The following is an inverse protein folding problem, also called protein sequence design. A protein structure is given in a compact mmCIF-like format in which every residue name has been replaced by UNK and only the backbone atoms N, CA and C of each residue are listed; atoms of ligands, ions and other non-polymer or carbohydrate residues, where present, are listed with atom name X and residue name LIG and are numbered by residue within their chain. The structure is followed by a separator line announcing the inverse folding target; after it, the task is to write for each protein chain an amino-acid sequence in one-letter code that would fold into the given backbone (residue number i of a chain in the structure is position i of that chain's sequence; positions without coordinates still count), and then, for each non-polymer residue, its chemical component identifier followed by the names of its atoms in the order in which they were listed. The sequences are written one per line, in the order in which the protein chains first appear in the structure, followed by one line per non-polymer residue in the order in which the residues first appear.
data_IF_279818336904
#
_entry.id   IF_279818336904
#
_cell.length_a   1.000
_cell.length_b   1.000
_cell.length_c   1.000
_cell.angle_alpha   90.00
_cell.angle_beta   90.00
_cell.angle_gamma   90.00
#
_symmetry.space_group_name_H-M   'P 1'
#
loop_
_entity.id
_entity.type
_entity.pdbx_description
1 polymer ?
#
# COMPACT_ATOMS: atom_id res chain seq x y z
N UNK A 1 26.58 -43.21 -23.29
CA UNK A 1 26.21 -42.18 -23.80
C UNK A 1 25.07 -41.10 -22.70
N UNK A 2 25.61 -40.67 -22.32
CA UNK A 2 25.08 -39.88 -20.72
C UNK A 2 24.25 -38.40 -21.85
N UNK A 3 23.48 -38.18 -22.03
CA UNK A 3 22.77 -36.99 -22.64
C UNK A 3 22.36 -36.28 -21.11
N UNK A 4 23.85 -35.33 -21.25
CA UNK A 4 23.63 -34.04 -20.53
C UNK A 4 22.53 -33.21 -21.10
N UNK A 5 20.71 -33.27 -21.08
CA UNK A 5 20.27 -32.34 -20.89
C UNK A 5 20.40 -31.16 -20.33
N UNK A 6 21.18 -30.42 -20.04
CA UNK A 6 21.24 -29.26 -19.14
C UNK A 6 20.73 -28.50 -19.98
N UNK A 7 19.23 -28.21 -19.22
CA UNK A 7 18.50 -27.17 -19.59
C UNK A 7 19.10 -25.73 -18.78
N UNK A 8 19.26 -25.06 -19.86
CA UNK A 8 19.80 -23.85 -19.07
C UNK A 8 18.39 -23.42 -17.73
N UNK A 9 19.13 -23.36 -16.92
CA UNK A 9 18.66 -22.57 -15.85
C UNK A 9 18.08 -21.09 -16.11
N UNK A 10 16.73 -20.72 -17.01
CA UNK A 10 16.70 -19.56 -17.01
C UNK A 10 17.26 -18.62 -16.05
N UNK A 11 17.90 -18.35 -16.21
CA UNK A 11 18.89 -17.13 -15.28
C UNK A 11 17.91 -15.78 -15.30
N UNK A 12 16.96 -16.00 -13.81
CA UNK A 12 15.64 -14.70 -14.22
C UNK A 12 16.34 -13.67 -14.58
N UNK A 13 15.84 -12.65 -15.55
CA UNK A 13 16.36 -11.36 -15.75
C UNK A 13 16.51 -10.73 -14.56
N UNK A 14 17.43 -9.68 -14.49
CA UNK A 14 18.33 -8.96 -13.63
C UNK A 14 16.42 -8.09 -12.77
N UNK A 15 16.12 -7.67 -13.61
CA UNK A 15 14.65 -6.93 -13.87
C UNK A 15 13.67 -7.78 -12.44
N UNK A 16 13.23 -8.85 -12.96
CA UNK A 16 12.68 -9.90 -11.83
C UNK A 16 13.40 -9.63 -9.87
N UNK A 17 14.20 -9.47 -10.05
CA UNK A 17 14.29 -9.11 -8.51
C UNK A 17 14.04 -8.05 -8.19
N UNK A 18 13.99 -7.16 -9.08
CA UNK A 18 13.43 -5.55 -8.80
C UNK A 18 11.98 -5.37 -8.81
N UNK A 19 11.17 -5.79 -9.62
CA UNK A 19 9.83 -5.82 -9.94
C UNK A 19 9.74 -5.54 -8.78
N UNK A 20 9.13 -6.14 -7.22
CA UNK A 20 8.29 -5.73 -6.67
C UNK A 20 8.44 -4.35 -5.81
N UNK A 21 9.47 -3.76 -5.83
CA UNK A 21 9.73 -2.41 -6.04
C UNK A 21 8.81 -1.36 -6.12
N UNK A 22 8.53 -2.10 -7.40
CA UNK A 22 7.62 -1.23 -8.41
C UNK A 22 6.27 -1.29 -7.37
N UNK A 23 6.04 -2.62 -7.13
CA UNK A 23 4.52 -2.03 -6.12
C UNK A 23 4.50 -1.57 -4.70
N UNK A 24 5.82 -1.72 -4.01
CA UNK A 24 6.21 -0.87 -2.59
C UNK A 24 6.15 0.38 -3.07
N UNK A 25 6.87 1.01 -4.08
CA UNK A 25 6.88 2.61 -4.32
C UNK A 25 5.67 3.34 -5.21
N UNK A 26 4.67 2.05 -5.62
CA UNK A 26 3.40 2.48 -5.79
C UNK A 26 2.67 2.68 -5.07
N UNK A 27 2.45 1.94 -3.73
CA UNK A 27 1.30 1.87 -2.90
C UNK A 27 1.79 2.80 -2.00
N UNK A 28 3.32 2.72 -1.39
CA UNK A 28 4.07 3.70 -0.02
C UNK A 28 3.92 4.94 -0.85
N UNK A 29 4.02 5.35 -2.21
CA UNK A 29 3.93 7.05 -2.55
C UNK A 29 2.30 7.26 -2.23
N UNK A 30 1.83 6.78 -2.81
CA UNK A 30 0.24 6.84 -2.45
C UNK A 30 -0.47 6.93 -0.95
N UNK A 31 -0.08 6.32 0.00
CA UNK A 31 0.00 6.10 1.34
C UNK A 31 0.69 7.47 2.36
N UNK A 32 2.06 7.24 1.34
CA UNK A 32 2.70 8.78 2.41
C UNK A 32 1.86 10.52 1.82
N UNK A 33 1.70 10.05 0.25
CA UNK A 33 0.82 11.41 -0.17
C UNK A 33 -0.49 11.34 0.48
N UNK A 34 -1.16 10.88 0.51
CA UNK A 34 -2.47 10.78 1.66
C UNK A 34 -2.83 10.89 2.93
N UNK A 35 -1.87 10.56 3.35
CA UNK A 35 -1.46 10.74 4.95
C UNK A 35 -0.97 11.81 5.30
N UNK A 36 0.16 12.91 4.46
CA UNK A 36 0.51 14.27 4.44
C UNK A 36 -0.73 15.33 3.52
N UNK A 37 -1.22 14.99 2.57
CA UNK A 37 -2.55 15.64 2.56
C UNK A 37 -3.36 15.70 3.35
N UNK A 38 -3.37 14.97 4.73
CA UNK A 38 -4.25 15.33 5.49
C UNK A 38 -4.05 15.89 6.53
N UNK A 39 -2.43 16.34 6.47
CA UNK A 39 -1.83 17.43 7.38
C UNK A 39 -1.88 19.02 6.85
N UNK A 40 -1.58 18.75 5.60
CA UNK A 40 -1.40 20.14 4.53
C UNK A 40 -2.46 20.47 3.69
N UNK A 41 -3.71 19.60 3.46
CA UNK A 41 -4.50 20.00 2.59
C UNK A 41 -5.74 21.03 3.40
N UNK A 42 -6.56 20.51 3.76
CA UNK A 42 -8.01 20.58 4.57
C UNK A 42 -7.75 20.50 6.09
N UNK A 43 -7.03 19.94 6.14
CA UNK A 43 -6.60 19.43 7.75
C UNK A 43 -6.79 17.71 8.36
N UNK A 44 -6.72 17.42 9.48
CA UNK A 44 -6.96 16.62 9.91
C UNK A 44 -8.50 16.57 10.43
N UNK A 45 -8.88 18.11 10.89
CA UNK A 45 -9.91 18.35 11.58
C UNK A 45 -11.56 18.20 10.28
N UNK A 46 -10.89 18.68 9.18
CA UNK A 46 -12.23 18.77 8.36
C UNK A 46 -12.02 16.91 7.43
N UNK A 47 -10.96 16.01 7.36
CA UNK A 47 -11.19 15.15 6.90
C UNK A 47 -11.68 13.79 8.06
N UNK A 48 -11.72 14.59 9.81
CA UNK A 48 -12.07 14.02 10.93
C UNK A 48 -14.09 14.22 10.20
N UNK A 49 -14.03 15.20 10.19
CA UNK A 49 -15.53 15.85 10.04
C UNK A 49 -16.61 15.15 9.13
N UNK A 50 -15.87 14.95 7.75
CA UNK A 50 -16.80 14.09 6.33
C UNK A 50 -16.28 13.08 6.78
N UNK A 51 -15.11 12.25 8.09
CA UNK A 51 -15.70 11.10 7.78
C UNK A 51 -16.87 10.56 9.06
N UNK A 52 -17.43 11.70 9.86
CA UNK A 52 -17.74 11.46 10.92
C UNK A 52 -16.87 10.53 12.05
N UNK A 53 -15.71 10.68 11.98
CA UNK A 53 -15.07 10.46 13.22
C UNK A 53 -14.10 11.33 14.14
N UNK A 54 -14.14 11.23 15.34
CA UNK A 54 -13.37 11.66 16.36
C UNK A 54 -12.05 12.48 15.85
N UNK A 55 -11.90 13.33 16.12
CA UNK A 55 -10.26 14.42 15.41
C UNK A 55 -9.23 12.84 15.83
N UNK A 56 -9.01 12.54 16.80
CA UNK A 56 -8.37 11.57 17.16
C UNK A 56 -7.59 10.72 16.46
N UNK A 57 -9.04 10.11 15.75
CA UNK A 57 -9.01 8.63 14.88
C UNK A 57 -8.40 9.12 13.54
N UNK A 58 -9.12 10.54 13.16
CA UNK A 58 -8.30 11.06 11.98
C UNK A 58 -7.15 11.14 12.12
N UNK A 59 -6.47 11.47 12.80
CA UNK A 59 -5.02 11.85 12.88
C UNK A 59 -4.31 10.44 13.33
N UNK A 60 -4.77 9.29 14.04
CA UNK A 60 -4.37 8.05 13.72
C UNK A 60 -4.17 7.40 12.37
N UNK A 61 -5.46 7.70 11.46
CA UNK A 61 -5.68 7.32 10.37
C UNK A 61 -4.07 8.03 9.42
N UNK A 62 -4.30 9.49 9.57
CA UNK A 62 -3.25 10.06 8.87
C UNK A 62 -1.43 9.67 8.94
N UNK A 63 -1.28 9.00 10.30
CA UNK A 63 -0.13 8.97 10.78
C UNK A 63 0.08 7.55 10.36
N UNK A 64 -1.33 6.60 10.25
CA UNK A 64 -0.77 5.29 10.01
C UNK A 64 -0.69 5.27 8.87
N UNK A 65 -1.09 6.16 7.49
CA UNK A 65 -0.83 6.24 6.50
C UNK A 65 0.10 6.66 6.05
N UNK A 66 0.97 7.38 6.72
CA UNK A 66 2.64 7.75 6.42
C UNK A 66 3.59 6.61 6.93
N UNK A 67 2.77 6.15 8.15
CA UNK A 67 3.66 5.33 8.92
C UNK A 67 3.63 4.13 8.25
N UNK A 68 3.36 2.98 7.35
CA UNK A 68 2.80 2.29 7.25
C UNK A 68 3.43 2.03 5.41
N UNK A 69 3.30 3.48 4.78
CA UNK A 69 3.68 3.64 3.62
C UNK A 69 5.35 3.42 3.57
N UNK A 70 6.09 4.34 4.77
CA UNK A 70 7.09 4.50 5.11
C UNK A 70 7.97 3.04 5.62
N UNK A 71 7.45 1.80 6.56
CA UNK A 71 7.57 0.95 7.06
C UNK A 71 7.88 -0.30 5.58
N UNK A 72 6.43 -0.36 4.63
CA UNK A 72 7.26 -0.84 3.41
C UNK A 72 8.46 -0.51 2.72
N UNK A 73 8.60 0.89 2.54
CA UNK A 73 10.18 1.39 1.41
C UNK A 73 11.14 0.70 2.61
N UNK A 74 11.60 0.67 4.53
CA UNK A 74 12.30 0.91 4.95
C UNK A 74 12.66 -0.52 5.18
N UNK A 75 11.61 -1.83 4.58
CA UNK A 75 11.27 -3.33 5.60
C UNK A 75 11.73 -3.72 4.43
N UNK A 76 12.04 -3.02 2.93
CA UNK A 76 12.18 -3.78 1.45
C UNK A 76 14.05 -2.92 1.32
N UNK A 77 14.11 -2.02 2.22
CA UNK A 77 16.21 -2.31 2.13
C UNK A 77 16.74 -3.12 2.79
N UNK A 78 15.83 -3.27 4.11
CA UNK A 78 16.51 -4.29 5.00
C UNK A 78 16.42 -5.84 4.54
N UNK A 79 17.26 -6.10 4.14
CA UNK A 79 17.75 -7.65 3.73
C UNK A 79 18.23 -8.86 4.76
N UNK A 80 16.74 -8.95 5.44
CA UNK A 80 16.82 -10.16 6.61
C UNK A 80 15.53 -10.19 7.44
N UNK A 81 15.61 -11.25 8.40
CA UNK A 81 14.06 -11.76 8.66
C UNK A 81 13.53 -10.16 9.42
N UNK A 82 14.18 -9.18 9.67
CA UNK A 82 13.26 -7.97 10.46
C UNK A 82 12.85 -7.33 9.60
N UNK A 83 13.72 -7.35 7.79
CA UNK A 83 12.78 -6.25 6.81
C UNK A 83 11.85 -7.09 7.02
N UNK A 84 11.76 -8.23 6.29
CA UNK A 84 10.38 -9.15 6.21
C UNK A 84 9.73 -8.90 7.20
N UNK A 85 9.53 -8.77 8.25
CA UNK A 85 8.88 -8.42 9.29
C UNK A 85 8.05 -7.15 9.46
N UNK A 86 9.00 -6.23 9.58
CA UNK A 86 8.67 -4.76 9.11
C UNK A 86 7.73 -4.07 7.78
N UNK A 87 8.43 -5.01 6.43
CA UNK A 87 6.88 -4.97 5.52
C UNK A 87 5.76 -5.56 5.73
N UNK A 88 5.95 -7.09 5.90
CA UNK A 88 4.79 -7.46 6.52
C UNK A 88 3.64 -6.25 7.94
N UNK A 89 4.40 -5.95 8.29
CA UNK A 89 3.63 -4.47 9.57
C UNK A 89 3.39 -3.90 8.54
N UNK A 90 4.03 -3.26 8.12
CA UNK A 90 3.33 -2.08 7.01
C UNK A 90 2.10 -2.55 6.11
N UNK A 91 1.96 -3.28 5.71
CA UNK A 91 1.44 -4.07 4.72
C UNK A 91 -0.01 -4.30 5.56
N UNK A 92 0.48 -4.91 6.52
CA UNK A 92 -0.80 -5.18 7.36
C UNK A 92 -1.73 -3.98 7.58
N UNK A 93 -1.26 -2.66 8.66
CA UNK A 93 -1.68 -1.90 9.09
C UNK A 93 -2.16 -0.74 7.88
N UNK A 94 -1.82 -1.12 6.40
CA UNK A 94 -2.40 -1.10 5.17
C UNK A 94 -4.12 -1.03 5.12
N UNK A 95 -3.86 -2.63 5.44
CA UNK A 95 -5.32 -3.25 4.74
C UNK A 95 -6.46 -2.60 5.82
N UNK A 96 -6.58 -2.32 7.37
CA UNK A 96 -7.51 -2.00 7.45
C UNK A 96 -7.93 -0.51 6.89
N UNK A 97 -6.96 0.27 6.66
CA UNK A 97 -7.33 2.07 6.53
C UNK A 97 -7.90 1.43 4.94
N UNK A 98 -7.60 0.86 4.10
CA UNK A 98 -8.30 0.72 2.61
C UNK A 98 -9.64 0.11 2.87
N UNK A 99 -9.61 -0.58 4.07
CA UNK A 99 -11.38 -1.60 4.28
C UNK A 99 -11.84 -0.69 4.72
N UNK A 100 -11.57 0.45 5.49
CA UNK A 100 -12.09 1.78 6.16
C UNK A 100 -12.17 2.77 5.28
N UNK A 101 -12.01 2.62 3.94
CA UNK A 101 -11.84 3.91 2.95
C UNK A 101 -13.50 3.28 1.41
N UNK A 102 -13.04 1.98 1.34
CA UNK A 102 -13.85 0.97 0.57
C UNK A 102 -15.32 1.14 1.29
N UNK A 103 -15.19 0.83 2.34
CA UNK A 103 -16.35 0.69 3.38
C UNK A 103 -17.33 1.71 3.54
N UNK A 104 -16.33 2.86 4.50
CA UNK A 104 -17.41 4.22 4.59
C UNK A 104 -16.93 5.09 3.71
N UNK A 105 -16.66 5.17 2.71
CA UNK A 105 -16.38 6.53 1.85
C UNK A 105 -16.54 5.69 0.51
N UNK A 106 -16.50 4.71 -0.19
CA UNK A 106 -16.02 4.62 -1.66
C UNK A 106 -17.22 3.45 -2.01
N UNK A 107 -17.52 3.14 -1.21
CA UNK A 107 -19.15 2.13 -1.20
C UNK A 107 -19.99 1.96 -1.95
N UNK A 108 -20.27 0.94 -3.49
CA UNK A 108 -20.84 1.41 -4.71
C UNK A 108 -20.28 2.64 -5.54
N UNK A 109 -19.01 3.46 -4.99
CA UNK A 109 -18.66 4.00 -6.52
C UNK A 109 -17.63 3.11 -7.54
N UNK A 110 -18.33 2.37 -7.78
CA UNK A 110 -17.39 1.22 -9.03
C UNK A 110 -16.92 1.94 -10.19
N UNK A 111 -16.01 2.61 -9.91
CA UNK A 111 -15.00 3.87 -11.24
C UNK A 111 -13.72 3.68 -10.44
N UNK A 112 -12.33 3.40 -12.04
CA UNK A 112 -11.23 3.78 -11.24
C UNK A 112 -10.68 5.54 -11.01
N UNK A 113 -11.36 6.11 -11.63
CA UNK A 113 -11.01 7.70 -12.47
C UNK A 113 -11.64 8.54 -10.76
N UNK A 114 -10.36 9.68 -10.76
CA UNK A 114 -10.90 10.75 -9.89
C UNK A 114 -12.38 11.51 -10.26
N UNK A 115 -13.04 11.73 -9.29
CA UNK A 115 -14.01 12.30 -9.80
C UNK A 115 -14.14 13.95 -8.85
N UNK A 116 -15.31 14.78 -8.84
CA UNK A 116 -15.77 15.68 -7.87
C UNK A 116 -15.76 15.52 -6.54
N UNK A 117 -16.32 14.46 -6.53
CA UNK A 117 -17.05 13.70 -5.27
C UNK A 117 -15.76 12.79 -4.08
N UNK A 118 -15.10 12.92 -5.58
CA UNK A 118 -13.90 11.49 -5.15
C UNK A 118 -12.35 11.45 -5.56
N UNK A 119 -11.74 12.60 -5.17
CA UNK A 119 -10.97 13.27 -6.10
C UNK A 119 -9.10 12.04 -6.14
N UNK A 120 -9.25 11.03 -5.50
CA UNK A 120 -8.18 9.93 -5.27
C UNK A 120 -8.91 8.68 -5.93
N UNK A 121 -10.22 9.23 -6.51
CA UNK A 121 -10.11 7.84 -7.28
C UNK A 121 -11.61 6.95 -6.27
N UNK A 122 -12.28 5.74 -7.10
CA UNK A 122 -13.62 5.43 -6.42
C UNK A 122 -12.85 3.85 -5.70
N UNK A 123 -13.80 2.93 -5.22
CA UNK A 123 -13.46 2.13 -4.70
C UNK A 123 -12.87 0.72 -5.46
N UNK A 124 -12.63 1.27 -7.14
CA UNK A 124 -12.14 0.16 -7.60
C UNK A 124 -10.46 0.41 -7.53
N UNK A 125 -9.94 1.84 -7.42
CA UNK A 125 -8.86 2.02 -6.90
C UNK A 125 -8.40 1.76 -5.15
N UNK A 126 -9.39 1.53 -4.54
CA UNK A 126 -8.94 1.43 -3.24
C UNK A 126 -8.51 -0.13 -2.95
N UNK A 127 -9.28 -1.20 -3.88
CA UNK A 127 -9.57 -2.42 -4.29
C UNK A 127 -8.48 -2.83 -5.07
N UNK A 128 -7.44 -2.57 -5.58
CA UNK A 128 -6.25 -2.86 -6.18
C UNK A 128 -5.63 -1.99 -5.48
N UNK A 129 -5.32 -1.23 -4.63
CA UNK A 129 -4.84 -0.94 -3.54
C UNK A 129 -4.64 -2.45 -2.30
N UNK A 130 -5.56 -1.88 -1.69
CA UNK A 130 -5.93 -3.55 -1.19
C UNK A 130 -4.99 -4.46 -1.62
N UNK A 131 -5.39 -4.98 -2.61
CA UNK A 131 -4.82 -6.21 -3.68
C UNK A 131 -2.96 -6.29 -3.26
N UNK A 132 -2.42 -5.31 -3.62
CA UNK A 132 -1.20 -4.96 -3.46
C UNK A 132 -0.56 -4.73 -1.91
N UNK A 133 -1.43 -4.30 -1.29
CA UNK A 133 -0.99 -4.85 0.36
C UNK A 133 -1.16 -6.06 0.87
N UNK A 134 -2.07 -6.82 0.23
CA UNK A 134 -2.47 -8.03 1.13
C UNK A 134 -1.33 -9.31 0.13
N UNK A 135 -0.86 -8.87 -1.28
CA UNK A 135 0.15 -9.63 -1.80
C UNK A 135 1.65 -9.00 -1.04
N UNK A 136 2.20 -8.07 -0.85
CA UNK A 136 3.12 -7.52 -0.02
C UNK A 136 2.82 -7.75 1.34
N UNK A 137 1.99 -8.49 2.50
CA UNK A 137 1.76 -9.03 3.38
C UNK A 137 1.68 -10.82 3.21
N UNK A 138 1.40 -11.48 2.39
CA UNK A 138 1.75 -12.57 2.09
C UNK A 138 3.01 -13.10 1.60
N UNK A 139 3.96 -12.20 0.68
CA UNK A 139 4.63 -12.36 0.55
C UNK A 139 6.00 -11.60 1.45
N UNK A 140 5.81 -10.32 2.00
CA UNK A 140 6.95 -9.81 2.23
C UNK A 140 8.29 -9.41 1.55
N UNK A 141 9.10 -9.84 2.03
CA UNK A 141 10.41 -9.59 0.97
C UNK A 141 10.96 -10.87 0.58
N UNK A 142 10.51 -11.85 0.05
CA UNK A 142 10.18 -12.55 -1.18
C UNK A 142 9.44 -12.60 -2.21
N UNK A 143 8.35 -11.09 -2.18
CA UNK A 143 8.04 -10.56 -3.24
C UNK A 143 8.81 -10.58 -4.50
#
# INVERSE_FOLDING_TARGET
MKNDTTTPSADAFPVERHAHWLLRLGLASVFVYMGIDKFMGSGVAEFSAMMNLPVILGFLVALGEIGTGLLVILGGLIKNRLGDAITRLGALGMVPILLGAIFMVHWGQWHFMSTASHPLGGMMFQMTLAMVAIYLLAKGNKA
#
